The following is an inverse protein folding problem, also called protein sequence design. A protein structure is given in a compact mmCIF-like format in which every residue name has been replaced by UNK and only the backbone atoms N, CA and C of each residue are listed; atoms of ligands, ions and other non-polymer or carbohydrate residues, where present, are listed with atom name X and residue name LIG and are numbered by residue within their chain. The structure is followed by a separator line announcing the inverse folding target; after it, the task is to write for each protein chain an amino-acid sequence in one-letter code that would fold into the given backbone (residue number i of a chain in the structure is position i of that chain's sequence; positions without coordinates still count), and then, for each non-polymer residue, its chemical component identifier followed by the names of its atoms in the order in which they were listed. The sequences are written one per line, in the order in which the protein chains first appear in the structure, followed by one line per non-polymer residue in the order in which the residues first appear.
data_IF_377079778993
#
_entry.id   IF_377079778993
#
_cell.length_a   1.000
_cell.length_b   1.000
_cell.length_c   1.000
_cell.angle_alpha   90.00
_cell.angle_beta   90.00
_cell.angle_gamma   90.00
#
_symmetry.space_group_name_H-M   'P 1'
#
loop_
_entity.id
_entity.type
_entity.pdbx_description
1 polymer ?
#
# COMPACT_ATOMS: atom_id res chain seq x y z
N UNK A 1 1.13 1.18 10.14
CA UNK A 1 1.78 0.40 8.93
C UNK A 1 3.52 1.29 8.77
N UNK A 2 4.18 0.45 7.87
CA UNK A 2 5.37 1.49 7.20
C UNK A 2 5.37 0.62 6.16
N UNK A 3 6.19 1.20 5.13
CA UNK A 3 6.16 1.22 3.79
C UNK A 3 7.14 1.19 2.79
N UNK A 4 7.76 0.55 2.42
CA UNK A 4 9.32 0.31 1.75
C UNK A 4 8.91 1.11 0.41
N UNK A 5 9.71 2.14 -0.09
CA UNK A 5 9.66 2.88 -1.01
C UNK A 5 11.13 2.49 -1.92
N UNK A 6 11.48 2.22 -3.23
CA UNK A 6 12.34 2.42 -4.05
C UNK A 6 12.39 3.75 -4.67
N UNK A 7 12.84 4.81 -4.73
CA UNK A 7 13.37 5.52 -5.76
C UNK A 7 14.12 5.30 -6.64
N UNK A 8 13.61 5.85 -8.12
CA UNK A 8 14.40 5.08 -9.06
C UNK A 8 14.21 6.84 -10.26
N UNK A 9 15.19 7.04 -10.21
CA UNK A 9 15.01 8.30 -11.65
C UNK A 9 14.09 9.33 -11.24
N UNK A 10 12.82 9.28 -12.48
CA UNK A 10 11.65 10.30 -12.43
C UNK A 10 10.51 9.62 -11.88
N UNK A 11 10.41 8.38 -10.81
CA UNK A 11 9.65 7.49 -10.42
C UNK A 11 10.08 6.71 -9.21
N UNK A 12 9.18 6.23 -8.60
CA UNK A 12 9.33 5.19 -8.08
C UNK A 12 8.88 3.50 -7.63
N UNK A 13 8.88 2.59 -6.68
CA UNK A 13 8.24 1.77 -6.93
C UNK A 13 8.01 1.28 -4.93
N UNK A 14 6.72 0.50 -4.80
CA UNK A 14 6.51 0.21 -3.48
C UNK A 14 7.08 -1.46 -3.62
N UNK A 15 8.19 -1.69 -2.75
CA UNK A 15 8.67 -3.01 -2.63
C UNK A 15 8.23 -3.37 -1.18
N UNK A 16 7.64 -3.23 -0.30
CA UNK A 16 6.83 -4.21 0.45
C UNK A 16 6.58 -3.58 1.79
N UNK A 17 5.76 -3.88 2.44
CA UNK A 17 4.67 -3.28 3.56
C UNK A 17 5.15 -3.86 4.79
N UNK A 18 5.33 -3.63 5.97
CA UNK A 18 5.32 -3.82 6.94
C UNK A 18 3.93 -3.66 7.91
N UNK A 19 3.05 -4.17 8.00
CA UNK A 19 1.80 -4.31 9.38
C UNK A 19 2.07 -4.43 10.72
N UNK A 20 1.85 -3.27 11.45
CA UNK A 20 1.93 -3.92 12.98
C UNK A 20 0.80 -3.68 13.31
N UNK A 21 0.01 -4.81 14.40
CA UNK A 21 -1.27 -4.72 14.52
C UNK A 21 -1.65 -5.16 16.04
N UNK A 22 -2.61 -4.64 17.20
CA UNK A 22 -2.73 -4.91 18.33
C UNK A 22 -1.64 -4.49 19.06
N UNK A 23 -2.15 -5.07 20.72
CA UNK A 23 -1.15 -4.39 22.01
C UNK A 23 0.02 -5.06 21.75
N UNK A 24 0.01 -5.99 21.47
CA UNK A 24 1.68 -7.12 21.57
C UNK A 24 2.31 -6.28 19.86
N UNK A 25 2.26 -5.64 19.31
CA UNK A 25 2.97 -5.25 18.00
C UNK A 25 3.12 -6.42 17.31
N UNK A 26 2.21 -7.31 16.65
CA UNK A 26 2.64 -8.30 16.13
C UNK A 26 2.71 -7.96 14.44
N UNK A 27 4.27 -7.77 14.03
CA UNK A 27 4.55 -7.25 12.71
C UNK A 27 4.30 -8.49 11.89
N UNK A 28 3.65 -7.68 10.47
CA UNK A 28 3.60 -9.06 9.79
C UNK A 28 4.48 -8.13 8.22
N UNK A 29 5.48 -8.72 7.84
CA UNK A 29 6.21 -7.94 6.59
C UNK A 29 5.48 -8.89 5.41
N UNK A 30 5.57 -7.78 4.18
CA UNK A 30 4.94 -8.63 3.12
C UNK A 30 6.09 -7.87 1.88
N UNK A 31 6.90 -8.72 0.93
CA UNK A 31 7.48 -8.23 0.03
C UNK A 31 8.67 -8.03 0.19
N UNK A 32 9.96 -7.19 -0.22
CA UNK A 32 11.28 -6.41 0.55
C UNK A 32 11.16 -5.24 1.54
N UNK A 33 11.75 -5.52 2.23
CA UNK A 33 11.73 -4.16 3.39
C UNK A 33 13.15 -3.91 2.75
N UNK A 34 13.31 -2.33 2.64
CA UNK A 34 14.48 -1.64 2.69
C UNK A 34 14.81 -1.01 3.83
N UNK A 35 16.30 -1.56 4.41
CA UNK A 35 16.66 -1.47 5.56
C UNK A 35 16.36 0.50 5.39
N UNK A 36 15.84 0.64 7.03
CA UNK A 36 16.26 2.78 6.87
C UNK A 36 15.28 3.26 5.87
N UNK A 37 15.09 2.86 5.23
CA UNK A 37 13.98 3.87 3.94
C UNK A 37 12.47 3.17 4.13
N UNK A 38 11.64 2.98 5.54
CA UNK A 38 10.49 2.68 5.68
C UNK A 38 9.81 4.14 5.56
N UNK A 39 8.37 4.05 5.38
CA UNK A 39 7.99 5.35 5.03
C UNK A 39 7.10 4.81 6.38
N UNK A 40 6.01 5.89 7.68
CA UNK A 40 5.79 5.00 8.27
C UNK A 40 4.31 6.06 8.56
N UNK A 41 3.07 5.04 7.99
CA UNK A 41 1.58 5.83 7.80
C UNK A 41 1.16 5.13 9.13
N UNK A 42 0.76 6.59 9.86
CA UNK A 42 -0.50 6.44 10.95
C UNK A 42 -1.97 5.81 10.39
N UNK A 43 -2.29 5.27 11.40
CA UNK A 43 -3.70 5.02 10.84
C UNK A 43 -4.61 5.51 12.72
N UNK A 44 -3.73 6.14 13.31
CA UNK A 44 -4.87 6.31 14.58
C UNK A 44 -5.93 7.53 14.15
N UNK A 45 -6.59 7.31 15.09
CA UNK A 45 -7.98 7.49 15.11
C UNK A 45 -8.33 7.90 13.76
N UNK A 46 -8.44 6.91 12.63
CA UNK A 46 -8.97 7.13 10.80
C UNK A 46 -9.36 6.00 10.84
N UNK A 47 -10.47 5.61 10.41
CA UNK A 47 -11.10 4.56 10.06
C UNK A 47 -10.60 3.90 8.38
N UNK A 48 -9.76 3.12 8.20
CA UNK A 48 -9.20 3.01 6.39
C UNK A 48 -10.22 2.07 5.57
N UNK A 49 -10.11 2.99 4.60
CA UNK A 49 -11.44 2.42 3.92
C UNK A 49 -11.14 1.81 2.41
N UNK A 50 -9.74 2.33 2.52
CA UNK A 50 -9.33 1.49 1.19
C UNK A 50 -7.85 2.42 0.89
N UNK A 51 -7.27 1.65 -0.51
CA UNK A 51 -6.39 2.48 -1.07
C UNK A 51 -6.74 2.92 -2.38
N UNK A 52 -6.08 4.02 -2.72
CA UNK A 52 -5.56 4.53 -4.55
C UNK A 52 -4.61 3.96 -4.85
N UNK A 53 -4.09 2.68 -5.80
CA UNK A 53 -3.14 2.88 -5.91
C UNK A 53 -2.38 3.12 -7.42
N UNK A 54 -1.57 3.14 -7.58
CA UNK A 54 -0.67 3.93 -8.89
C UNK A 54 -0.18 2.85 -9.47
N UNK A 55 -0.32 2.11 -10.30
CA UNK A 55 0.23 0.80 -11.07
C UNK A 55 0.77 1.38 -12.44
N UNK A 56 2.10 1.42 -12.89
CA UNK A 56 2.71 1.98 -13.56
C UNK A 56 3.86 0.64 -14.73
N UNK A 57 4.36 0.77 -15.68
CA UNK A 57 5.30 0.15 -15.72
C UNK A 57 6.25 -0.62 -14.67
N UNK A 58 6.63 -2.14 -14.80
CA UNK A 58 7.36 -2.40 -13.67
C UNK A 58 6.71 -2.68 -12.09
N UNK A 59 5.38 -2.57 -12.16
CA UNK A 59 4.57 -2.55 -10.69
C UNK A 59 4.18 -1.31 -10.28
N UNK A 60 3.50 -1.45 -8.68
CA UNK A 60 3.40 -0.71 -8.02
C UNK A 60 4.06 0.35 -7.84
N UNK A 61 3.79 1.75 -8.18
CA UNK A 61 4.62 2.80 -8.38
C UNK A 61 4.28 3.96 -6.97
N UNK A 62 3.13 4.14 -6.41
CA UNK A 62 2.36 4.40 -5.43
C UNK A 62 1.15 4.40 -5.12
N UNK A 63 0.87 4.81 -3.84
CA UNK A 63 -0.47 4.46 -3.31
C UNK A 63 -0.72 5.81 -2.43
N UNK A 64 -2.32 5.72 -1.74
CA UNK A 64 -2.53 6.23 -1.25
C UNK A 64 -3.57 5.89 -0.56
N UNK A 65 -3.15 5.95 1.06
CA UNK A 65 -4.69 5.56 1.59
C UNK A 65 -5.88 6.37 2.19
N UNK A 66 -6.88 5.94 1.71
CA UNK A 66 -8.33 6.63 1.69
C UNK A 66 -9.11 6.66 3.04
N UNK A 67 -8.87 7.44 3.82
CA UNK A 67 -9.43 7.33 5.35
C UNK A 67 -11.03 7.64 4.71
N UNK A 68 -12.25 6.94 5.82
CA UNK A 68 -13.29 7.59 6.34
C UNK A 68 -13.49 8.55 7.13
N UNK A 69 -13.49 9.82 6.32
CA UNK A 69 -13.85 10.99 7.41
C UNK A 69 -14.71 11.96 6.67
N UNK A 70 -15.64 12.79 7.49
CA UNK A 70 -16.81 13.73 6.91
C UNK A 70 -15.91 14.69 7.20
N UNK A 71 -15.53 15.45 5.44
CA UNK A 71 -14.90 17.15 5.53
C UNK A 71 -13.97 17.17 4.97
N UNK A 72 -13.03 16.65 5.19
CA UNK A 72 -11.37 16.45 4.48
C UNK A 72 -10.47 15.46 4.51
N UNK A 73 -10.10 15.44 3.06
CA UNK A 73 -9.14 14.34 2.44
C UNK A 73 -7.96 14.73 2.54
N UNK A 74 -7.39 14.19 4.13
CA UNK A 74 -5.45 14.57 4.14
C UNK A 74 -5.47 12.99 3.48
N UNK A 75 -5.14 13.01 2.05
CA UNK A 75 -4.96 11.76 1.00
C UNK A 75 -3.30 12.08 1.03
N UNK A 76 -2.34 11.73 1.60
CA UNK A 76 -1.05 11.89 1.08
C UNK A 76 -0.55 10.78 0.54
N UNK A 77 -0.38 10.63 -0.84
CA UNK A 77 0.13 9.53 -1.56
C UNK A 77 1.67 9.43 -1.29
N UNK A 78 1.99 8.19 -1.24
CA UNK A 78 3.27 8.09 -0.87
C UNK A 78 4.08 6.95 -2.09
N UNK A 79 5.29 7.78 -2.17
CA UNK A 79 5.94 7.32 -3.60
C UNK A 79 5.70 8.63 -4.51
N UNK A 80 6.17 7.99 -5.73
CA UNK A 80 5.86 9.40 -6.92
C UNK A 80 5.81 8.51 -8.11
N UNK A 81 4.19 8.38 -8.48
CA UNK A 81 3.73 7.75 -9.58
C UNK A 81 4.40 8.43 -11.04
N UNK A 82 4.94 7.90 -11.96
CA UNK A 82 4.80 7.90 -13.72
C UNK A 82 3.82 8.59 -14.34
N UNK A 83 3.45 9.51 -14.92
CA UNK A 83 2.46 10.02 -15.72
C UNK A 83 1.42 9.12 -16.45
N UNK A 84 2.17 8.14 -16.57
CA UNK A 84 1.83 6.98 -17.11
C UNK A 84 0.57 5.67 -16.50
N UNK A 85 1.07 6.18 -15.09
CA UNK A 85 0.22 5.33 -13.98
C UNK A 85 -1.02 4.82 -14.14
N UNK A 86 -1.42 4.32 -14.36
CA UNK A 86 -3.09 3.63 -13.74
C UNK A 86 -3.36 3.67 -12.32
N UNK A 87 -4.39 4.13 -12.07
CA UNK A 87 -4.96 4.66 -11.11
C UNK A 87 -6.09 3.87 -10.56
N UNK A 88 -5.62 2.79 -9.83
CA UNK A 88 -6.53 1.84 -9.35
C UNK A 88 -7.18 1.66 -7.60
N UNK A 89 -8.82 2.27 -7.89
CA UNK A 89 -9.25 2.01 -6.35
C UNK A 89 -9.60 0.86 -5.99
N UNK A 90 -9.13 0.47 -4.81
CA UNK A 90 -9.23 -0.62 -3.74
C UNK A 90 -9.51 0.16 -2.62
N UNK A 91 -11.50 0.07 -2.73
CA UNK A 91 -12.66 0.63 -1.35
C UNK A 91 -13.49 -0.85 -1.27
N UNK A 92 -13.18 -1.65 -0.56
CA UNK A 92 -13.96 -2.46 0.07
C UNK A 92 -15.33 -1.88 0.25
N UNK A 93 -16.07 -2.91 0.07
CA UNK A 93 -17.47 -2.48 1.04
C UNK A 93 -17.35 -3.37 2.81
N UNK A 94 -17.18 -2.78 3.76
CA UNK A 94 -16.95 -2.59 4.62
C UNK A 94 -15.68 -2.67 5.32
N UNK A 95 -14.71 -3.10 6.06
CA UNK A 95 -14.02 -3.31 7.21
C UNK A 95 -12.53 -3.49 5.92
N UNK A 96 -11.95 -3.18 6.00
CA UNK A 96 -10.32 -4.10 5.34
C UNK A 96 -9.70 -5.36 6.70
N UNK A 97 -9.93 -6.51 5.80
CA UNK A 97 -9.44 -7.76 7.06
C UNK A 97 -8.40 -8.14 6.49
N UNK A 98 -8.08 -8.29 5.31
CA UNK A 98 -6.44 -8.51 4.70
C UNK A 98 -5.99 -7.68 3.38
N UNK A 99 -5.12 -7.92 3.32
CA UNK A 99 -4.07 -7.21 2.03
C UNK A 99 -3.62 -8.79 1.31
N UNK A 100 -3.54 -9.14 0.45
CA UNK A 100 -2.83 -10.00 -0.57
C UNK A 100 -2.36 -8.96 -1.87
N UNK A 101 -1.08 -9.62 -2.28
CA UNK A 101 -0.26 -9.70 -3.23
C UNK A 101 0.57 -10.24 -3.97
N UNK A 102 1.33 -9.62 -5.16
CA UNK A 102 2.28 -10.82 -5.49
C UNK A 102 3.74 -9.80 -5.55
N UNK A 103 4.44 -10.16 -4.75
CA UNK A 103 6.23 -9.28 -4.78
C UNK A 103 6.99 -10.29 -5.40
N UNK A 104 7.44 -9.86 -6.56
CA UNK A 104 8.78 -10.55 -7.47
C UNK A 104 9.65 -10.78 -6.20
N UNK A 105 9.91 -12.10 -5.83
CA UNK A 105 11.28 -12.14 -5.33
C UNK A 105 12.91 -12.01 -5.89
N UNK A 106 12.68 -12.41 -7.49
CA UNK A 106 13.77 -12.05 -8.09
C UNK A 106 13.22 -11.02 -9.14
N UNK A 107 14.23 -10.27 -8.92
CA UNK A 107 14.75 -9.19 -9.68
C UNK A 107 14.76 -9.24 -10.88
N UNK A 108 13.42 -9.75 -12.00
CA UNK A 108 13.54 -10.05 -13.35
C UNK A 108 11.97 -10.09 -13.91
N UNK A 109 11.37 -8.75 -13.91
CA UNK A 109 10.09 -8.53 -14.71
C UNK A 109 8.92 -9.76 -14.70
N UNK A 110 8.19 -9.52 -13.54
CA UNK A 110 7.03 -9.76 -13.73
C UNK A 110 5.73 -8.94 -12.94
N UNK A 111 4.93 -8.31 -13.20
CA UNK A 111 4.07 -7.30 -12.38
C UNK A 111 3.60 -7.78 -10.84
N UNK A 112 3.96 -6.69 -10.32
CA UNK A 112 2.77 -6.33 -8.95
C UNK A 112 1.93 -6.74 -8.94
N UNK A 113 0.84 -7.22 -8.08
CA UNK A 113 -0.74 -6.93 -7.89
C UNK A 113 -1.01 -6.73 -6.45
N UNK A 114 -1.53 -5.92 -6.26
CA UNK A 114 -2.11 -5.86 -4.70
C UNK A 114 -3.79 -5.69 -4.71
N UNK A 115 -4.39 -6.83 -3.97
CA UNK A 115 -5.74 -6.55 -3.91
C UNK A 115 -6.02 -6.67 -2.49
N UNK A 116 -7.42 -6.63 -1.93
CA UNK A 116 -7.89 -6.53 -0.88
C UNK A 116 -9.56 -7.34 -0.97
N UNK A 117 -9.30 -7.88 0.37
CA UNK A 117 -10.80 -8.91 0.39
C UNK A 117 -12.12 -8.56 1.65
N UNK A 118 -12.89 -8.14 1.34
CA UNK A 118 -14.03 -8.23 2.22
C UNK A 118 -14.04 -9.44 3.04
N UNK A 119 -14.76 -8.99 4.48
CA UNK A 119 -15.25 -10.37 5.19
C UNK A 119 -16.59 -11.04 4.58
N UNK A 120 -16.42 -11.92 4.71
CA UNK A 120 -17.19 -12.94 4.24
C UNK A 120 -17.94 -13.37 5.52
N UNK A 121 -19.26 -13.60 6.03
CA UNK A 121 -19.46 -13.60 7.34
C UNK A 121 -19.59 -15.20 7.72
N UNK A 122 -18.96 -15.58 8.82
CA UNK A 122 -19.16 -16.80 9.24
C UNK A 122 -19.94 -16.90 10.46
#
# INVERSE_FOLDING_TARGET
MEVSVLAEDEHSFITGFCIKYGENLSRIDFGYQIPGKQIKIDFRNRELRGFEVFAGNGGIQAFCPIFKQEGQNYNSVIGNPDSTCYEIPLTPDGEIRAFTGNFDAHCVRDYNTVALSPAHGV
#
